data_IF_278283394482
#
_entry.id   IF_278283394482
#
_cell.length_a   1.000
_cell.length_b   1.000
_cell.length_c   1.000
_cell.angle_alpha   90.00
_cell.angle_beta   90.00
_cell.angle_gamma   90.00
#
_symmetry.space_group_name_H-M   'P 1'
#
loop_
_entity.id
_entity.type
_entity.pdbx_description
1 polymer ?
#
# COMPACT_ATOMS: atom_id res chain seq x y z
N UNK A 1 20.04 -8.31 34.44
CA UNK A 1 19.17 -8.60 33.31
C UNK A 1 17.73 -7.85 33.54
N UNK A 2 17.30 -7.71 34.26
CA UNK A 2 15.94 -6.85 34.34
C UNK A 2 15.50 -5.33 33.85
N UNK A 3 16.83 -4.43 33.84
CA UNK A 3 16.67 -3.24 33.19
C UNK A 3 16.59 -3.68 31.36
N UNK A 4 17.49 -4.53 31.10
CA UNK A 4 18.00 -4.68 29.12
C UNK A 4 16.51 -5.47 28.96
N UNK A 5 15.56 -6.16 29.60
CA UNK A 5 14.22 -6.89 29.11
C UNK A 5 13.52 -5.77 28.58
N UNK A 6 13.29 -4.67 30.13
CA UNK A 6 12.39 -3.51 29.83
C UNK A 6 12.74 -2.22 28.55
N UNK A 7 13.74 -2.48 27.95
CA UNK A 7 14.61 -1.73 27.13
C UNK A 7 14.15 -2.09 26.17
N UNK A 8 14.24 -2.83 25.59
CA UNK A 8 13.79 -4.21 24.44
C UNK A 8 12.07 -4.29 24.49
N UNK A 9 11.37 -4.46 25.03
CA UNK A 9 9.70 -4.32 25.50
C UNK A 9 9.46 -2.88 24.92
N UNK A 10 10.13 -1.66 25.64
CA UNK A 10 9.89 -0.77 24.52
C UNK A 10 10.30 -0.14 23.68
N UNK A 11 11.34 -1.30 23.06
CA UNK A 11 11.73 -0.07 21.44
C UNK A 11 10.62 -0.94 20.69
N UNK A 12 10.26 -2.38 21.06
CA UNK A 12 9.07 -3.43 20.00
C UNK A 12 7.97 -2.56 20.09
N UNK A 13 7.43 -2.22 21.14
CA UNK A 13 5.98 -1.27 21.41
C UNK A 13 5.77 -0.18 20.43
N UNK A 14 6.87 0.99 20.76
CA UNK A 14 7.15 1.89 20.00
C UNK A 14 7.15 1.82 18.33
N UNK A 15 8.37 0.58 18.04
CA UNK A 15 8.06 0.29 16.39
C UNK A 15 6.60 -0.43 16.38
N UNK A 16 6.11 -1.19 16.97
CA UNK A 16 4.76 -1.62 16.97
C UNK A 16 3.40 -0.25 16.42
N UNK A 17 4.10 0.74 17.05
CA UNK A 17 2.79 1.72 17.14
C UNK A 17 3.57 2.48 16.25
N UNK A 18 4.52 2.57 15.63
CA UNK A 18 5.30 3.28 14.30
C UNK A 18 4.62 3.32 12.83
N UNK A 19 4.48 1.04 13.21
CA UNK A 19 4.17 0.88 12.01
C UNK A 19 2.95 0.66 11.65
N UNK A 20 1.97 0.80 12.81
CA UNK A 20 0.69 0.55 12.74
C UNK A 20 0.30 2.40 12.46
N UNK A 21 0.39 2.96 12.79
CA UNK A 21 0.70 4.45 12.50
C UNK A 21 0.62 4.87 11.68
N UNK A 22 1.82 4.01 10.54
CA UNK A 22 2.23 3.95 9.10
C UNK A 22 1.64 3.25 8.56
N UNK A 23 1.26 2.17 8.27
CA UNK A 23 0.17 1.60 7.75
C UNK A 23 -1.33 2.22 7.96
N UNK A 24 -1.79 2.96 8.61
CA UNK A 24 -3.09 3.61 8.90
C UNK A 24 -3.04 4.62 7.99
N UNK A 25 -2.09 5.70 7.76
CA UNK A 25 -1.74 6.67 6.65
C UNK A 25 -1.76 6.04 5.20
N UNK A 26 -1.72 5.42 4.69
CA UNK A 26 -1.27 4.71 3.69
C UNK A 26 -2.68 4.10 3.83
N UNK A 27 -3.21 3.10 4.37
CA UNK A 27 -4.75 2.78 3.97
C UNK A 27 -5.38 4.29 4.06
N UNK A 28 -5.13 5.17 4.74
CA UNK A 28 -6.47 6.56 4.20
C UNK A 28 -6.40 6.94 2.84
N UNK A 29 -4.57 6.90 2.33
CA UNK A 29 -4.25 7.94 1.22
C UNK A 29 -4.62 6.61 -0.03
N UNK A 30 -5.11 5.33 0.42
CA UNK A 30 -5.31 4.05 -0.73
C UNK A 30 -6.49 4.17 -0.94
N UNK A 31 -7.35 4.85 0.11
CA UNK A 31 -9.11 5.20 0.60
C UNK A 31 -9.72 6.31 -0.37
N UNK A 32 -8.80 7.91 -0.40
CA UNK A 32 -8.63 8.71 -0.99
C UNK A 32 -8.17 8.27 -2.49
N UNK A 33 -7.29 7.72 -2.92
CA UNK A 33 -6.94 7.10 -4.05
C UNK A 33 -8.02 6.67 -5.01
N UNK A 34 -8.67 5.41 -4.35
CA UNK A 34 -10.13 4.70 -5.12
C UNK A 34 -11.00 5.94 -5.42
N UNK A 35 -10.95 6.52 -4.44
CA UNK A 35 -12.49 7.49 -4.70
C UNK A 35 -11.70 8.56 -5.89
N UNK A 36 -10.42 9.10 -6.16
CA UNK A 36 -10.01 9.70 -7.03
C UNK A 36 -10.34 8.68 -8.83
N UNK A 37 -9.55 7.72 -8.29
CA UNK A 37 -9.57 6.78 -9.59
C UNK A 37 -11.37 6.66 -10.32
N UNK A 38 -12.15 5.76 -8.95
CA UNK A 38 -13.59 5.80 -9.40
C UNK A 38 -14.45 7.31 -10.12
N UNK A 39 -13.44 8.51 -9.95
CA UNK A 39 -14.38 9.69 -10.13
C UNK A 39 -13.29 10.05 -11.55
N UNK A 40 -11.83 8.85 -11.73
CA UNK A 40 -11.51 9.52 -13.04
C UNK A 40 -10.46 10.96 -13.14
N UNK A 41 -10.58 11.21 -11.41
CA UNK A 41 -9.71 12.30 -11.66
C UNK A 41 -8.41 12.13 -11.72
N UNK A 42 -7.43 12.21 -12.48
CA UNK A 42 -6.42 11.87 -13.28
C UNK A 42 -5.19 12.80 -12.00
N UNK A 43 -5.54 14.37 -12.00
CA UNK A 43 -4.79 15.00 -11.23
C UNK A 43 -4.37 14.63 -9.80
N UNK A 44 -5.86 14.45 -8.94
CA UNK A 44 -5.74 14.03 -7.43
C UNK A 44 -4.93 12.46 -7.17
N UNK A 45 -5.71 11.99 -8.33
CA UNK A 45 -5.17 10.37 -8.17
C UNK A 45 -3.56 10.59 -8.19
N UNK A 46 -2.98 11.01 -9.35
CA UNK A 46 -1.46 11.12 -9.34
C UNK A 46 -0.79 11.95 -7.96
N UNK A 47 -1.59 12.81 -7.79
CA UNK A 47 -0.71 13.41 -6.63
C UNK A 47 -0.71 12.66 -5.06
N UNK A 48 -2.27 12.11 -4.99
CA UNK A 48 -2.58 10.55 -3.76
C UNK A 48 -0.76 10.30 -4.18
N UNK A 49 -1.19 9.52 -5.42
CA UNK A 49 -0.06 8.25 -5.94
C UNK A 49 1.24 8.99 -5.24
N UNK A 50 1.75 10.23 -5.67
CA UNK A 50 3.52 10.63 -5.68
C UNK A 50 3.33 10.93 -4.06
N UNK A 51 2.31 11.21 -3.28
CA UNK A 51 2.03 11.24 -1.82
C UNK A 51 2.62 9.95 -1.10
N UNK A 52 2.32 8.65 -1.46
CA UNK A 52 2.88 7.77 -0.59
C UNK A 52 4.52 7.48 -0.80
N UNK A 53 4.64 7.62 0.41
CA UNK A 53 6.22 6.59 0.24
C UNK A 53 6.81 5.08 0.11
N UNK A 54 6.98 5.09 -1.22
CA UNK A 54 7.47 3.88 -1.44
C UNK A 54 8.38 3.05 -0.41
N UNK A 55 9.35 3.36 0.28
CA UNK A 55 10.06 3.24 0.71
C UNK A 55 9.69 1.98 1.84
N UNK A 56 8.22 1.84 2.16
CA UNK A 56 7.52 0.94 3.35
C UNK A 56 6.89 0.13 2.64
N UNK A 57 6.51 0.05 0.80
CA UNK A 57 5.57 -0.78 0.40
C UNK A 57 5.78 -2.56 1.33
N UNK A 58 7.39 -2.98 1.39
CA UNK A 58 7.42 -3.86 2.08
C UNK A 58 7.10 -4.47 3.14
N UNK A 59 7.13 -3.59 3.71
CA UNK A 59 6.46 -3.48 5.16
C UNK A 59 5.11 -3.31 5.22
N UNK A 60 4.29 -3.33 4.84
CA UNK A 60 2.76 -2.92 4.85
C UNK A 60 2.26 -5.08 4.98
N UNK A 61 0.89 -4.63 5.48
CA UNK A 61 0.41 -5.83 5.20
C UNK A 61 0.10 -6.74 4.00
N UNK A 62 -0.32 -7.33 3.35
CA UNK A 62 -0.85 -8.28 2.15
C UNK A 62 -1.96 -7.69 1.57
N UNK A 63 -3.31 -7.20 2.67
CA UNK A 63 -4.38 -6.23 1.45
C UNK A 63 -3.84 -4.87 1.59
N UNK A 64 -2.70 -4.22 2.40
CA UNK A 64 -2.51 -3.00 1.56
C UNK A 64 -1.19 -3.02 0.41
N UNK A 65 -0.28 -4.17 0.63
CA UNK A 65 -0.16 -4.42 -0.68
C UNK A 65 -0.49 -4.88 -1.95
N UNK A 66 -2.02 -5.87 -1.63
CA UNK A 66 -2.96 -5.68 -2.69
C UNK A 66 -3.62 -4.40 -3.71
N UNK A 67 -3.59 -3.41 -2.50
CA UNK A 67 -4.46 -2.26 -2.74
C UNK A 67 -3.38 -1.40 -3.69
N UNK A 68 -2.06 -1.05 -2.89
CA UNK A 68 -0.89 -0.82 -3.80
C UNK A 68 -0.69 -1.11 -5.71
N UNK A 69 -0.37 -2.43 -5.48
CA UNK A 69 -0.31 -3.07 -6.68
C UNK A 69 -1.88 -2.65 -7.23
N UNK A 70 -2.88 -2.74 -7.32
CA UNK A 70 -4.45 -2.80 -8.00
C UNK A 70 -4.03 -1.29 -8.05
N UNK A 71 -3.77 0.20 -7.51
CA UNK A 71 -3.74 1.16 -7.97
C UNK A 71 -3.26 1.79 -8.82
N UNK A 72 -1.79 1.00 -8.82
CA UNK A 72 -0.75 1.71 -9.60
C UNK A 72 -2.00 0.65 -11.17
N UNK A 73 -1.76 -0.34 -11.02
CA UNK A 73 -2.62 -0.36 -12.82
C UNK A 73 -3.56 0.53 -13.06
N UNK A 74 -4.42 1.01 -12.16
CA UNK A 74 -5.80 1.52 -12.59
C UNK A 74 -5.25 3.23 -13.15
N UNK A 75 -4.31 3.80 -12.17
CA UNK A 75 -3.62 4.70 -12.40
C UNK A 75 -3.19 4.62 -13.54
N UNK A 76 -1.98 4.09 -14.16
CA UNK A 76 -1.62 4.00 -15.48
C UNK A 76 -2.69 3.80 -16.88
N UNK A 77 -3.47 2.99 -16.44
CA UNK A 77 -4.90 2.96 -17.24
C UNK A 77 -5.49 4.40 -17.57
N UNK A 78 -5.64 5.01 -16.32
CA UNK A 78 -5.90 6.55 -16.20
C UNK A 78 -5.64 7.52 -17.06
N UNK A 79 -4.22 7.22 -17.04
CA UNK A 79 -3.34 8.57 -17.60
C UNK A 79 -3.14 7.88 -18.99
N UNK A 80 -3.70 7.04 -19.52
CA UNK A 80 -3.37 6.15 -20.77
C UNK A 80 -2.34 6.11 -21.36
N UNK A 81 -1.49 5.78 -20.35
CA UNK A 81 -0.20 5.11 -20.24
C UNK A 81 -0.40 3.27 -20.86
N UNK A 82 -1.71 3.12 -21.93
CA UNK A 82 -1.74 1.29 -21.99
C UNK A 82 -0.84 0.87 -23.40
N UNK A 83 0.44 1.91 -23.38
CA UNK A 83 1.80 0.95 -24.14
C UNK A 83 2.31 0.06 -23.26
N UNK A 84 2.36 -0.13 -22.00
CA UNK A 84 2.76 -1.15 -20.88
C UNK A 84 1.78 -1.67 -20.72
N UNK A 85 1.18 -2.53 -21.47
CA UNK A 85 -0.06 -3.69 -20.84
C UNK A 85 0.63 -4.80 -20.32
N UNK A 86 2.10 -5.19 -20.43
CA UNK A 86 2.43 -5.68 -19.56
C UNK A 86 3.65 -5.67 -18.11
N UNK A 87 3.14 -4.31 -17.78
CA UNK A 87 3.81 -3.56 -16.47
C UNK A 87 2.18 -3.74 -15.95
N UNK A 88 1.17 -3.27 -16.18
CA UNK A 88 0.01 -3.88 -16.25
C UNK A 88 -0.53 -4.67 -15.33
N UNK A 89 -0.32 -6.17 -16.14
CA UNK A 89 -0.41 -7.30 -16.24
C UNK A 89 0.29 -7.62 -15.04
N UNK A 90 1.74 -7.71 -15.02
CA UNK A 90 2.27 -7.93 -13.49
C UNK A 90 1.75 -6.99 -12.20
N UNK A 91 1.08 -5.66 -12.18
CA UNK A 91 0.66 -5.22 -11.11
C UNK A 91 -0.79 -5.69 -10.92
N UNK A 92 -1.53 -6.27 -11.13
CA UNK A 92 -2.45 -7.33 -11.45
C UNK A 92 -2.56 -8.67 -11.05
N UNK A 93 -1.51 -8.87 -11.54
CA UNK A 93 -0.92 -10.06 -11.18
C UNK A 93 -0.70 -10.58 -9.86
N UNK A 94 0.01 -9.24 -8.98
CA UNK A 94 0.79 -9.44 -7.60
C UNK A 94 -0.35 -8.88 -6.74
N UNK A 95 -1.13 -8.01 -7.13
CA UNK A 95 -2.60 -7.92 -6.66
C UNK A 95 -2.92 -9.23 -6.28
N UNK A 96 -3.43 -9.70 -7.23
CA UNK A 96 -4.24 -11.17 -7.42
C UNK A 96 -3.54 -12.04 -5.81
N UNK A 97 -2.04 -11.80 -6.30
CA UNK A 97 -1.26 -12.85 -4.85
C UNK A 97 -1.26 -12.85 -3.58
N UNK A 98 -1.58 -11.51 -3.14
CA UNK A 98 -1.49 -10.79 -1.98
C UNK A 98 -2.78 -10.75 -1.68
N UNK A 99 -3.98 -10.85 -2.34
CA UNK A 99 -5.33 -10.91 -1.99
C UNK A 99 -5.47 -12.30 -1.43
N UNK A 100 -5.64 -13.24 -2.22
CA UNK A 100 -5.12 -14.68 -1.97
C UNK A 100 -4.47 -14.94 -0.52
N UNK A 101 -3.59 -14.49 -0.16
CA UNK A 101 -2.59 -14.52 1.03
C UNK A 101 -3.03 -14.24 2.05
N UNK A 102 -3.85 -12.40 2.12
CA UNK A 102 -4.54 -12.21 2.58
C UNK A 102 -5.89 -13.12 3.17
N UNK A 103 -6.41 -13.57 2.31
CA UNK A 103 -7.71 -13.99 3.43
C UNK A 103 -7.55 -15.75 3.34
N UNK A 104 -6.06 -16.45 3.05
CA UNK A 104 -5.93 -17.50 3.67
C UNK A 104 -5.25 -17.48 5.28
N UNK A 105 -5.11 -16.15 5.55
CA UNK A 105 -4.55 -15.70 7.13
C UNK A 105 -5.65 -15.04 7.90
N UNK A 106 -7.31 -15.32 7.12
CA UNK A 106 -8.07 -14.97 8.45
C UNK A 106 -9.11 -16.29 8.65
#
# INVERSE_FOLDING_TARGET
MKGKILVIILLVTLFDIRDFSTQSIIEEKFEKLSLYLSNKDEEKAERIWESINFSVIESLSDSLKCMYHYHTANLDILKGNNADYLRNGKHLELAKQYMERALQMG
#
